data_IF_995615170176
#
_entry.id   IF_995615170176
#
_cell.length_a   1.000
_cell.length_b   1.000
_cell.length_c   1.000
_cell.angle_alpha   90.00
_cell.angle_beta   90.00
_cell.angle_gamma   90.00
#
_symmetry.space_group_name_H-M   'P 1'
#
loop_
_entity.id
_entity.type
_entity.pdbx_description
1 polymer ?
#
# COMPACT_ATOMS: atom_id res chain seq x y z
N UNK A 1 -32.31 19.89 4.64
CA UNK A 1 -31.02 20.44 4.16
C UNK A 1 -30.21 18.92 3.35
N UNK A 2 -30.81 18.37 2.64
CA UNK A 2 -30.46 17.32 1.69
C UNK A 2 -29.12 17.50 1.00
N UNK A 3 -27.89 16.81 1.73
CA UNK A 3 -26.71 17.06 0.88
C UNK A 3 -26.56 15.84 -0.16
N UNK A 4 -26.67 16.17 -1.25
CA UNK A 4 -26.27 15.46 -2.73
C UNK A 4 -25.14 14.76 -2.28
N UNK A 5 -24.86 13.72 -2.09
CA UNK A 5 -23.33 13.29 -2.31
C UNK A 5 -23.27 12.50 -3.70
N UNK A 6 -22.55 13.40 -4.12
CA UNK A 6 -21.90 13.15 -5.37
C UNK A 6 -21.42 10.88 -5.05
N UNK A 7 -21.69 10.85 -6.27
CA UNK A 7 -21.22 9.36 -6.13
C UNK A 7 -19.56 9.28 -6.51
N UNK A 8 -19.05 7.93 -5.29
CA UNK A 8 -17.98 8.19 -5.05
C UNK A 8 -17.28 7.15 -6.20
N UNK A 9 -16.27 8.06 -6.77
CA UNK A 9 -15.75 7.50 -7.74
C UNK A 9 -14.48 7.03 -7.69
N UNK A 10 -14.31 6.94 -6.11
CA UNK A 10 -12.99 6.16 -5.39
C UNK A 10 -12.76 5.01 -6.11
N UNK A 11 -11.57 4.21 -6.48
CA UNK A 11 -11.45 2.65 -6.93
C UNK A 11 -10.95 2.57 -5.45
N UNK A 12 -11.11 2.00 -4.59
CA UNK A 12 -10.44 1.52 -2.99
C UNK A 12 -8.75 0.53 -3.45
N UNK A 13 -8.72 0.23 -4.38
CA UNK A 13 -7.21 -0.34 -4.52
C UNK A 13 -6.62 0.36 -5.13
N UNK A 14 -6.60 1.54 -5.71
CA UNK A 14 -5.72 2.83 -6.24
C UNK A 14 -5.75 3.51 -4.83
N UNK A 15 -6.39 3.74 -4.21
CA UNK A 15 -6.18 4.54 -2.66
C UNK A 15 -5.56 4.06 -2.11
N UNK A 16 -5.29 2.49 -2.19
CA UNK A 16 -4.50 1.53 -0.97
C UNK A 16 -3.44 1.46 -1.41
N UNK A 17 -2.65 1.28 -2.96
CA UNK A 17 -1.63 1.71 -3.93
C UNK A 17 -1.06 3.02 -3.45
N UNK A 18 -1.71 4.20 -3.07
CA UNK A 18 -1.19 5.46 -2.63
C UNK A 18 -0.37 5.38 -1.00
N UNK A 19 -1.52 4.82 -0.71
CA UNK A 19 -1.32 5.15 1.09
C UNK A 19 0.17 3.84 1.18
N UNK A 20 0.23 2.44 0.51
CA UNK A 20 1.33 1.84 0.80
C UNK A 20 2.66 3.20 0.49
N UNK A 21 2.25 3.80 -0.77
CA UNK A 21 3.87 4.33 -1.14
C UNK A 21 3.95 5.38 -0.53
N UNK A 22 3.24 6.28 0.06
CA UNK A 22 3.86 7.30 1.38
C UNK A 22 3.71 6.77 2.22
N UNK A 23 3.36 5.01 3.05
CA UNK A 23 3.80 4.74 3.93
C UNK A 23 5.86 4.17 4.30
N UNK A 24 6.05 3.41 2.92
CA UNK A 24 6.87 3.30 2.34
C UNK A 24 8.13 4.64 2.13
N UNK A 25 7.71 6.02 2.01
CA UNK A 25 8.29 6.85 1.19
C UNK A 25 8.30 7.63 2.50
N UNK A 26 8.17 7.59 3.86
CA UNK A 26 7.90 8.02 4.89
C UNK A 26 9.44 8.19 5.66
N UNK A 27 10.19 9.22 5.75
CA UNK A 27 11.75 9.37 6.17
C UNK A 27 12.25 8.16 7.27
N UNK A 28 11.30 8.04 8.17
CA UNK A 28 11.65 7.03 8.99
C UNK A 28 11.87 5.17 8.80
N UNK A 29 11.19 5.18 7.75
CA UNK A 29 11.01 4.19 6.90
C UNK A 29 12.32 3.02 6.38
N UNK A 30 13.03 2.92 7.04
CA UNK A 30 14.76 2.62 6.84
C UNK A 30 14.56 1.47 6.52
N UNK A 31 13.55 0.33 6.62
CA UNK A 31 13.38 -0.59 6.34
C UNK A 31 11.54 -1.16 6.33
N UNK A 32 10.89 -1.22 5.33
CA UNK A 32 9.76 -1.19 5.71
C UNK A 32 9.31 -3.22 5.24
N UNK A 33 9.03 -3.98 6.24
CA UNK A 33 8.73 -5.45 5.99
C UNK A 33 7.04 -5.84 5.96
N UNK A 34 7.28 -6.62 5.44
CA UNK A 34 5.41 -6.72 5.18
C UNK A 34 4.58 -6.92 6.65
N UNK A 35 5.04 -7.30 7.57
CA UNK A 35 4.51 -7.25 8.95
C UNK A 35 3.92 -5.78 9.43
N UNK A 36 4.87 -4.96 9.69
CA UNK A 36 4.39 -3.70 9.67
C UNK A 36 3.84 -2.87 8.44
N UNK A 37 3.70 -3.34 6.90
CA UNK A 37 2.86 -2.85 6.31
C UNK A 37 1.36 -3.20 6.60
N UNK A 38 1.22 -4.36 7.11
CA UNK A 38 0.18 -4.77 7.31
C UNK A 38 -0.65 -4.34 8.35
N UNK A 39 0.05 -3.89 9.48
CA UNK A 39 -0.03 -3.54 10.67
C UNK A 39 -0.69 -2.18 10.53
N UNK A 40 0.08 -1.26 9.59
CA UNK A 40 -0.23 -0.28 9.15
C UNK A 40 -1.05 0.32 8.46
N UNK A 41 -1.89 -0.64 7.42
CA UNK A 41 -2.74 -0.03 6.05
C UNK A 41 -3.69 -1.26 6.66
N UNK A 42 -3.67 -2.12 8.11
CA UNK A 42 -4.86 -3.02 8.53
C UNK A 42 -5.33 -4.22 7.30
N UNK A 43 -4.72 -4.53 6.29
CA UNK A 43 -4.58 -5.12 4.95
C UNK A 43 -4.23 -6.96 5.93
N UNK A 44 -4.97 -7.55 5.05
CA UNK A 44 -4.09 -8.90 5.24
C UNK A 44 -3.06 -9.43 4.84
N UNK A 45 -2.07 -10.12 4.95
CA UNK A 45 -0.65 -10.64 4.73
C UNK A 45 -1.05 -10.84 3.01
N UNK A 46 -1.87 -11.40 2.57
CA UNK A 46 -2.34 -12.20 1.35
C UNK A 46 -2.26 -10.77 0.03
N UNK A 47 -3.44 -9.88 0.50
CA UNK A 47 -3.50 -8.79 -0.31
C UNK A 47 -2.17 -7.66 0.22
N UNK A 48 -1.48 -7.54 0.77
CA UNK A 48 -0.45 -6.93 0.81
C UNK A 48 0.95 -7.24 -0.10
N UNK A 49 0.76 -8.92 -0.44
CA UNK A 49 1.86 -9.56 -1.12
C UNK A 49 1.49 -9.24 -2.74
N UNK A 50 0.11 -9.46 -2.75
CA UNK A 50 -0.97 -9.30 -4.45
C UNK A 50 -0.83 -7.79 -4.74
N UNK A 51 -0.10 -6.84 -3.67
CA UNK A 51 0.32 -5.22 -4.10
C UNK A 51 1.34 -4.80 -4.31
N UNK A 52 2.45 -5.41 -3.78
CA UNK A 52 3.64 -5.08 -3.57
C UNK A 52 4.38 -5.95 -4.29
N UNK A 53 3.77 -7.30 -4.94
CA UNK A 53 4.51 -8.06 -6.26
C UNK A 53 3.63 -7.62 -7.51
N UNK A 54 2.52 -6.34 -7.95
CA UNK A 54 2.13 -5.82 -8.71
C UNK A 54 2.94 -4.28 -8.73
N UNK A 55 3.75 -3.58 -7.20
CA UNK A 55 3.76 -2.53 -7.60
C UNK A 55 5.73 -3.08 -7.97
N UNK A 56 5.91 -4.54 -7.29
CA UNK A 56 7.42 -4.66 -7.71
C UNK A 56 7.39 -4.94 -9.37
N UNK A 57 6.35 -5.13 -9.86
CA UNK A 57 6.79 -5.54 -10.94
C UNK A 57 6.41 -4.09 -12.35
N UNK A 58 6.16 -3.17 -11.72
CA UNK A 58 6.15 -2.01 -12.32
C UNK A 58 6.71 -0.97 -11.52
N UNK A 59 8.12 -0.99 -11.29
CA UNK A 59 9.28 -0.93 -10.86
C UNK A 59 9.44 0.42 -9.82
N UNK A 60 7.76 0.55 -9.22
CA UNK A 60 7.52 1.21 -7.79
C UNK A 60 8.19 0.85 -6.53
N UNK A 61 8.54 -0.46 -6.17
CA UNK A 61 8.94 -1.25 -5.40
C UNK A 61 10.26 -1.77 -5.66
N UNK A 62 11.12 -2.14 -4.97
CA UNK A 62 12.10 -3.37 -4.91
C UNK A 62 12.19 -4.36 -3.31
N UNK A 63 11.98 -5.55 -3.55
CA UNK A 63 12.43 -6.09 -2.96
C UNK A 63 13.72 -6.48 -2.61
N UNK A 64 14.06 -6.27 -0.82
CA UNK A 64 15.67 -6.31 -0.80
C UNK A 64 16.02 -7.57 -0.73
N UNK A 65 17.34 -8.41 -2.01
CA UNK A 65 17.63 -9.64 -1.74
C UNK A 65 18.51 -10.30 -0.52
N UNK A 66 18.24 -9.48 0.34
CA UNK A 66 19.02 -10.19 1.79
C UNK A 66 17.71 -10.39 3.13
N UNK A 67 16.63 -9.91 2.51
CA UNK A 67 15.40 -9.83 3.48
C UNK A 67 14.96 -11.46 3.02
N UNK A 68 15.45 -12.30 3.45
CA UNK A 68 15.09 -13.62 3.50
C UNK A 68 14.04 -14.65 4.41
#
# INVERSE_FOLDING_TARGET
MIRESSPDYSVRSVDMIIDTLEFMSAEEAAQVTVTSLCSALGISRNKTFRLLATLEKRGMVEKDPDSG
#
